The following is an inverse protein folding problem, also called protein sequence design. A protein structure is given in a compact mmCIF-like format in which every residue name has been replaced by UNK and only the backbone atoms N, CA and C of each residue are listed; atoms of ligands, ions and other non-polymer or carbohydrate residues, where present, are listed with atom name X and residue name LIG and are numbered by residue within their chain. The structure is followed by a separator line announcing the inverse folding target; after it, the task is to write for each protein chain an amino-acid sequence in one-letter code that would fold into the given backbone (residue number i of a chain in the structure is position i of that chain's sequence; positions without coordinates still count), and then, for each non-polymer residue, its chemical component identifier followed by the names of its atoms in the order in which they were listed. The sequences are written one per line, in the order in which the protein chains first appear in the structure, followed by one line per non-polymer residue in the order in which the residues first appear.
data_IF_357765343014
#
_entry.id   IF_357765343014
#
_cell.length_a   1.000
_cell.length_b   1.000
_cell.length_c   1.000
_cell.angle_alpha   90.00
_cell.angle_beta   90.00
_cell.angle_gamma   90.00
#
_symmetry.space_group_name_H-M   'P 1'
#
loop_
_entity.id
_entity.type
_entity.pdbx_description
1 polymer ?
#
# COMPACT_ATOMS: atom_id res chain seq x y z
N UNK A 1 -7.27 -19.01 8.67
CA UNK A 1 -6.65 -19.43 7.46
C UNK A 1 -6.05 -17.94 7.31
N UNK A 2 -4.27 -18.74 6.56
CA UNK A 2 -3.32 -17.72 6.44
C UNK A 2 -3.19 -17.67 5.01
N UNK A 3 -2.66 -16.27 4.70
CA UNK A 3 -2.20 -16.12 3.12
C UNK A 3 -0.64 -15.79 2.86
N UNK A 4 -0.13 -16.74 2.32
CA UNK A 4 1.34 -16.51 1.72
C UNK A 4 1.95 -15.94 0.31
N UNK A 5 2.53 -14.91 0.34
CA UNK A 5 2.93 -14.20 -0.68
C UNK A 5 4.29 -13.96 -1.09
N UNK A 6 4.56 -15.44 -1.40
CA UNK A 6 6.39 -15.74 -1.36
C UNK A 6 6.76 -15.72 -0.13
N UNK A 7 7.80 -14.77 0.09
CA UNK A 7 8.31 -14.81 1.72
C UNK A 7 7.77 -13.98 2.85
N UNK A 8 6.62 -13.71 2.15
CA UNK A 8 5.71 -12.71 3.26
C UNK A 8 3.80 -13.39 3.65
N UNK A 9 3.96 -13.12 4.99
CA UNK A 9 3.24 -14.05 5.22
C UNK A 9 2.13 -13.37 6.31
N UNK A 10 1.31 -13.36 5.71
CA UNK A 10 -0.06 -12.61 6.33
C UNK A 10 -1.57 -13.21 7.89
N UNK A 11 -1.12 -12.87 8.56
CA UNK A 11 -1.46 -13.70 10.22
C UNK A 11 -3.07 -13.55 9.43
N UNK A 12 -4.15 -12.81 9.49
CA UNK A 12 -5.40 -12.21 8.58
C UNK A 12 -5.73 -12.75 6.98
N UNK A 13 -6.34 -13.06 6.71
CA UNK A 13 -6.73 -13.84 5.50
C UNK A 13 -7.32 -12.27 4.90
N UNK A 14 -7.47 -11.14 5.41
CA UNK A 14 -7.91 -10.07 4.96
C UNK A 14 -7.32 -8.92 4.63
N UNK A 15 -7.22 -7.76 3.42
CA UNK A 15 -7.03 -6.99 2.61
C UNK A 15 -6.96 -5.68 3.21
N UNK A 16 -6.79 -4.79 2.79
CA UNK A 16 -7.86 -3.20 2.81
C UNK A 16 -7.22 -2.80 1.18
N UNK A 17 -8.14 -3.19 0.59
CA UNK A 17 -8.04 -2.49 -0.63
C UNK A 17 -7.84 -0.85 -0.80
N UNK A 18 -7.07 -0.66 -1.67
CA UNK A 18 -6.78 0.51 -2.22
C UNK A 18 -7.49 1.48 -2.86
N UNK A 19 -7.74 2.86 -2.31
CA UNK A 19 -8.77 3.82 -2.78
C UNK A 19 -8.01 5.34 -2.91
N UNK A 20 -8.43 5.62 -3.97
CA UNK A 20 -7.70 6.99 -3.80
C UNK A 20 -8.56 7.95 -2.93
N UNK A 21 -8.07 9.27 -2.11
CA UNK A 21 -8.45 9.59 -0.93
C UNK A 21 -8.58 9.33 -0.25
N UNK A 22 -8.83 7.83 0.42
CA UNK A 22 -9.21 7.10 1.49
C UNK A 22 -7.98 6.51 2.19
N UNK A 23 -7.25 5.43 1.57
CA UNK A 23 -6.63 4.49 2.24
C UNK A 23 -5.22 5.57 2.23
N UNK A 24 -5.22 6.71 3.26
CA UNK A 24 -3.84 7.40 3.29
C UNK A 24 -3.44 6.71 4.75
N UNK A 25 -2.49 7.51 5.18
CA UNK A 25 -1.51 6.61 6.76
C UNK A 25 -2.43 6.38 7.52
N UNK A 26 -3.19 7.50 8.14
CA UNK A 26 -3.73 7.73 9.24
C UNK A 26 -5.12 6.20 9.26
N UNK A 27 -5.77 6.18 7.90
CA UNK A 27 -7.03 4.99 7.54
C UNK A 27 -6.13 3.89 8.12
N UNK A 28 -5.21 3.58 6.96
CA UNK A 28 -4.45 2.53 7.12
C UNK A 28 -4.23 1.73 8.70
N UNK A 29 -3.57 2.95 9.15
CA UNK A 29 -3.00 2.22 10.59
C UNK A 29 -4.41 2.25 11.60
N UNK A 30 -5.35 2.94 11.13
CA UNK A 30 -6.66 2.55 12.37
C UNK A 30 -6.92 1.10 11.63
N UNK A 31 -6.88 0.94 10.15
CA UNK A 31 -7.71 -0.71 9.46
C UNK A 31 -6.78 -1.65 10.80
N UNK A 32 -5.10 -1.36 9.89
CA UNK A 32 -4.57 -2.41 10.37
C UNK A 32 -4.55 -2.71 12.37
N UNK A 33 -4.97 -1.69 13.19
CA UNK A 33 -5.00 -2.41 14.12
C UNK A 33 -6.62 -3.16 14.77
N UNK A 34 -7.30 -3.02 13.53
CA UNK A 34 -8.56 -4.14 13.72
C UNK A 34 -8.32 -5.25 12.76
N UNK A 35 -7.24 -6.00 12.89
CA UNK A 35 -6.72 -6.84 12.16
C UNK A 35 -6.76 -7.23 10.69
N UNK A 36 -6.64 -6.09 9.83
CA UNK A 36 -6.38 -6.23 8.21
C UNK A 36 -4.68 -6.58 8.22
N UNK A 37 -4.99 -7.90 7.59
CA UNK A 37 -3.50 -8.95 7.60
C UNK A 37 -2.38 -8.11 6.52
N UNK A 38 -3.03 -7.33 5.79
CA UNK A 38 -2.27 -6.13 4.90
C UNK A 38 -3.25 -5.12 4.41
N UNK A 39 -2.61 -4.17 4.09
CA UNK A 39 -3.17 -2.90 3.80
C UNK A 39 -2.25 -2.34 2.58
N UNK A 40 -2.87 -1.58 2.15
CA UNK A 40 -2.60 -0.94 0.93
C UNK A 40 -2.68 0.41 0.50
N UNK A 41 -1.53 1.16 -0.18
CA UNK A 41 -1.59 2.41 -0.07
C UNK A 41 -2.73 3.31 -1.46
N UNK A 42 -3.10 4.48 -1.08
CA UNK A 42 -3.97 4.81 -2.10
C UNK A 42 -3.32 5.06 -3.50
N UNK A 43 -3.90 4.70 -4.93
CA UNK A 43 -3.15 4.05 -6.27
C UNK A 43 -2.13 5.42 -6.53
N UNK A 44 -1.11 5.08 -7.21
CA UNK A 44 0.15 6.45 -7.17
C UNK A 44 0.13 6.22 -8.59
N UNK A 45 0.34 7.00 -9.83
CA UNK A 45 1.00 7.03 -11.11
C UNK A 45 2.36 6.87 -10.60
N UNK A 46 2.80 5.78 -11.91
CA UNK A 46 3.79 4.97 -11.97
C UNK A 46 5.45 6.08 -12.35
N UNK A 47 4.89 6.98 -13.20
CA UNK A 47 5.77 8.26 -12.98
C UNK A 47 5.62 9.08 -12.46
N UNK A 48 4.67 9.31 -11.36
CA UNK A 48 4.91 10.04 -9.90
C UNK A 48 5.72 9.74 -8.90
N UNK A 49 6.01 8.51 -9.17
CA UNK A 49 6.71 7.89 -8.18
C UNK A 49 8.32 7.70 -8.79
N UNK A 50 8.32 7.91 -9.67
CA UNK A 50 10.32 8.00 -9.77
C UNK A 50 9.88 9.26 -9.98
N UNK A 51 9.24 10.37 -9.95
CA UNK A 51 9.63 12.27 -9.93
C UNK A 51 9.62 12.34 -8.18
N UNK A 52 9.30 11.58 -7.07
CA UNK A 52 9.48 11.55 -5.91
C UNK A 52 8.54 12.94 -5.73
N UNK A 53 7.42 13.18 -5.99
CA UNK A 53 6.90 14.37 -5.80
C UNK A 53 6.51 14.11 -4.23
N UNK A 54 6.33 15.73 -3.74
CA UNK A 54 6.09 15.73 -2.43
C UNK A 54 4.23 14.79 -1.60
N UNK A 55 3.63 15.61 -2.78
CA UNK A 55 2.54 14.14 -2.69
C UNK A 55 2.41 12.94 -2.75
N UNK A 56 3.17 12.23 -3.88
CA UNK A 56 3.75 11.44 -3.94
C UNK A 56 4.17 10.43 -2.43
N UNK A 57 5.31 11.60 -1.88
CA UNK A 57 5.85 10.75 -0.84
C UNK A 57 5.02 10.67 0.25
N UNK A 58 4.11 11.32 0.19
CA UNK A 58 2.96 11.26 1.71
C UNK A 58 2.50 10.38 1.52
N UNK A 59 1.85 10.06 0.33
CA UNK A 59 1.29 8.53 -0.03
C UNK A 59 2.04 6.99 0.26
N UNK A 60 3.20 7.15 0.06
CA UNK A 60 4.26 6.04 0.11
C UNK A 60 4.35 6.16 1.65
N UNK A 61 4.40 7.43 2.43
CA UNK A 61 5.15 7.15 3.85
C UNK A 61 3.90 6.09 4.68
N UNK A 62 5.30 5.33 5.42
CA UNK A 62 4.62 4.12 5.88
C UNK A 62 5.19 4.11 7.35
N UNK A 63 4.36 3.49 8.54
CA UNK A 63 4.93 3.00 9.83
C UNK A 63 4.77 1.63 10.15
N UNK A 64 5.72 1.32 11.07
CA UNK A 64 6.41 0.08 11.56
C UNK A 64 4.76 -0.26 12.32
N UNK A 65 3.84 -0.26 12.75
CA UNK A 65 2.42 -0.29 12.85
C UNK A 65 0.97 -0.65 11.64
N UNK A 66 1.72 -0.84 10.57
CA UNK A 66 1.09 -0.77 9.09
C UNK A 66 1.66 -2.15 8.24
N UNK A 67 2.52 -2.06 9.21
CA UNK A 67 3.03 -3.70 7.58
C UNK A 67 2.82 -4.90 8.54
N UNK A 68 2.46 -5.81 7.34
CA UNK A 68 2.69 -5.49 6.18
C UNK A 68 2.10 -4.45 5.61
N UNK A 69 2.17 -3.56 4.27
CA UNK A 69 2.52 -2.84 3.69
C UNK A 69 2.87 -2.84 2.21
N UNK A 70 1.48 -2.80 1.62
CA UNK A 70 1.74 -2.69 -0.05
C UNK A 70 1.54 -1.43 -1.13
N UNK A 71 2.52 -1.14 -2.33
CA UNK A 71 2.03 0.54 -2.92
C UNK A 71 1.51 0.07 -4.12
N UNK A 72 0.11 0.45 -3.91
CA UNK A 72 -0.30 0.47 -5.20
C UNK A 72 -0.12 1.15 -6.60
N UNK A 73 0.59 0.91 -8.09
CA UNK A 73 1.61 1.60 -8.80
C UNK A 73 0.10 1.58 -10.25
N UNK A 74 -0.33 2.47 -10.85
CA UNK A 74 -0.89 2.98 -12.17
C UNK A 74 -0.14 3.35 -12.88
N UNK A 75 0.25 2.65 -14.16
CA UNK A 75 0.55 2.95 -15.42
C UNK A 75 0.87 1.77 -16.41
N UNK A 76 1.24 2.22 -17.81
CA UNK A 76 0.85 1.47 -19.12
C UNK A 76 2.50 1.18 -19.99
N UNK A 77 3.09 1.98 -19.13
CA UNK A 77 4.60 2.09 -19.72
C UNK A 77 5.66 0.89 -19.26
N UNK A 78 5.98 -0.64 -19.20
CA UNK A 78 6.61 -1.30 -18.79
C UNK A 78 7.70 -0.55 -18.00
N UNK A 79 8.56 -0.04 -18.99
CA UNK A 79 9.93 0.54 -18.11
C UNK A 79 9.62 1.36 -16.87
N UNK A 80 8.44 1.91 -16.65
CA UNK A 80 8.25 2.78 -15.57
C UNK A 80 7.59 1.96 -14.43
N UNK A 81 6.79 1.05 -14.58
CA UNK A 81 6.15 -0.20 -13.83
C UNK A 81 7.41 -0.90 -13.28
N UNK A 82 8.45 -1.52 -13.73
CA UNK A 82 9.27 -2.87 -13.54
C UNK A 82 10.55 -2.68 -14.40
#
# INVERSE_FOLDING_TARGET
MTIRIGPIELDDPVILAPMSGVSDLPFRRTVKRWGAGMVVSEMIASQAMIHANRKTMKMVANGADEQPMAVQLAGCEPGLMA
#
